data_IF_716284948797
#
_entry.id   IF_716284948797
#
_cell.length_a   1.000
_cell.length_b   1.000
_cell.length_c   1.000
_cell.angle_alpha   90.00
_cell.angle_beta   90.00
_cell.angle_gamma   90.00
#
_symmetry.space_group_name_H-M   'P 1'
#
loop_
_entity.id
_entity.type
_entity.pdbx_description
1 polymer ?
#
# COMPACT_ATOMS: atom_id res chain seq x y z
N UNK A 1 -59.24 -2.15 -1.51
CA UNK A 1 -58.94 -1.43 -2.12
C UNK A 1 -57.57 -0.59 -1.05
N UNK A 2 -57.62 -0.24 0.18
CA UNK A 2 -56.43 -0.56 1.46
C UNK A 2 -55.23 -1.76 1.14
N UNK A 3 -55.39 -2.57 0.90
CA UNK A 3 -54.03 -3.69 0.33
C UNK A 3 -53.24 -3.60 -0.85
N UNK A 4 -53.93 -2.80 -2.10
CA UNK A 4 -53.10 -2.29 -3.27
C UNK A 4 -52.02 -1.23 -2.77
N UNK A 5 -52.57 -0.52 -1.92
CA UNK A 5 -51.68 0.79 -1.79
C UNK A 5 -50.44 0.73 -0.87
N UNK A 6 -50.86 -0.45 -0.21
CA UNK A 6 -49.70 -0.71 0.76
C UNK A 6 -48.40 -1.28 -0.13
N UNK A 7 -48.96 -2.99 -0.91
CA UNK A 7 -48.02 -3.41 -1.69
C UNK A 7 -46.99 -1.95 -2.76
N UNK A 8 -47.74 -1.31 -3.38
CA UNK A 8 -46.99 -0.27 -4.30
C UNK A 8 -46.38 0.63 -3.29
N UNK A 9 -46.74 1.06 -2.04
CA UNK A 9 -45.78 1.81 -1.03
C UNK A 9 -44.48 1.48 -0.96
N UNK A 10 -44.72 -0.04 -0.25
CA UNK A 10 -43.62 -0.86 -0.25
C UNK A 10 -42.50 -1.51 -1.25
N UNK A 11 -43.28 -1.40 -2.26
CA UNK A 11 -42.26 -1.95 -3.47
C UNK A 11 -41.35 -0.35 -4.16
N UNK A 12 -42.33 0.67 -3.50
CA UNK A 12 -41.22 1.81 -4.25
C UNK A 12 -40.16 1.97 -2.83
N UNK A 13 -40.29 1.88 -1.60
CA UNK A 13 -39.42 1.83 -0.86
C UNK A 13 -38.36 1.08 -1.06
N UNK A 14 -38.46 -0.33 -1.53
CA UNK A 14 -37.84 -1.52 -2.05
C UNK A 14 -36.82 -1.02 -2.57
N UNK A 15 -37.38 -0.55 -3.83
CA UNK A 15 -36.20 -0.04 -4.88
C UNK A 15 -35.92 1.17 -4.58
N UNK A 16 -36.13 2.24 -3.85
CA UNK A 16 -35.61 3.23 -3.35
C UNK A 16 -34.16 2.50 -2.56
N UNK A 17 -34.36 2.03 -1.60
CA UNK A 17 -33.67 1.27 -0.79
C UNK A 17 -32.52 0.82 -0.91
N UNK A 18 -32.99 -0.35 -2.41
CA UNK A 18 -31.46 -0.95 -3.77
C UNK A 18 -31.25 0.04 -4.13
N UNK A 19 -31.20 1.51 -4.79
CA UNK A 19 -30.99 2.29 -5.58
C UNK A 19 -30.27 3.03 -4.14
N UNK A 20 -30.08 3.31 -3.36
CA UNK A 20 -29.57 4.04 -2.42
C UNK A 20 -27.81 2.67 -1.86
N UNK A 21 -28.12 1.52 -1.91
CA UNK A 21 -27.56 0.32 -1.88
C UNK A 21 -25.79 0.05 -2.67
N UNK A 22 -26.61 0.19 -4.10
CA UNK A 22 -26.06 0.31 -5.17
C UNK A 22 -25.30 1.62 -5.16
N UNK A 23 -25.54 2.82 -4.93
CA UNK A 23 -24.69 4.09 -4.59
C UNK A 23 -23.97 3.99 -3.60
N UNK A 24 -24.37 3.73 -2.38
CA UNK A 24 -23.04 3.51 -1.58
C UNK A 24 -21.99 2.69 -2.01
N UNK A 25 -22.90 1.10 -2.50
CA UNK A 25 -21.41 0.35 -3.00
C UNK A 25 -20.59 0.81 -3.89
N UNK A 26 -21.03 1.87 -4.95
CA UNK A 26 -20.04 2.34 -5.59
C UNK A 26 -19.36 3.13 -5.13
N UNK A 27 -19.58 4.06 -4.35
CA UNK A 27 -18.73 4.93 -3.60
C UNK A 27 -17.74 4.31 -2.57
N UNK A 28 -17.85 3.67 -2.03
CA UNK A 28 -17.06 2.96 -1.70
C UNK A 28 -16.28 2.19 -2.04
N UNK A 29 -16.78 1.33 -3.25
CA UNK A 29 -15.91 0.88 -4.35
C UNK A 29 -14.33 1.48 -4.99
N UNK A 30 -15.23 2.70 -4.75
CA UNK A 30 -14.03 4.02 -5.83
C UNK A 30 -13.20 4.47 -4.78
N UNK A 31 -12.89 4.12 -3.58
CA UNK A 31 -12.27 4.46 -2.41
C UNK A 31 -11.08 3.56 -2.86
N UNK A 32 -10.27 3.86 -2.21
CA UNK A 32 -8.66 3.08 -1.86
C UNK A 32 -8.37 1.72 -1.22
N UNK A 33 -8.25 0.59 -1.27
CA UNK A 33 -8.31 -0.18 -0.65
C UNK A 33 -8.15 -0.31 0.92
N UNK A 34 -6.67 1.07 1.33
CA UNK A 34 -6.60 1.36 2.19
C UNK A 34 -5.93 2.43 1.64
N UNK A 35 -6.41 3.41 2.38
CA UNK A 35 -5.30 5.26 2.67
C UNK A 35 -4.13 5.01 3.63
N UNK A 36 -4.07 4.19 4.44
CA UNK A 36 -2.50 4.33 5.21
C UNK A 36 -1.87 4.02 4.54
N UNK A 37 -1.77 2.79 3.10
CA UNK A 37 -1.15 2.71 1.97
C UNK A 37 -0.54 3.74 1.51
N UNK A 38 -1.20 4.96 1.45
CA UNK A 38 -1.31 5.85 0.80
C UNK A 38 -0.48 7.21 1.60
N UNK A 39 -1.04 7.32 3.62
CA UNK A 39 -0.89 8.07 4.16
C UNK A 39 0.06 7.88 5.11
N UNK A 40 0.81 6.99 5.34
CA UNK A 40 1.51 6.29 6.25
C UNK A 40 3.39 6.41 5.60
N UNK A 41 4.13 6.72 6.11
CA UNK A 41 5.36 6.93 5.52
C UNK A 41 5.99 5.59 5.61
N UNK A 42 5.65 4.33 6.21
CA UNK A 42 5.97 3.09 5.46
C UNK A 42 4.78 2.07 5.87
N UNK A 43 4.59 1.19 5.33
CA UNK A 43 3.14 0.64 5.22
C UNK A 43 3.29 -0.38 6.20
N UNK A 44 2.13 -1.29 6.78
CA UNK A 44 1.98 -1.61 8.09
C UNK A 44 3.26 -2.81 8.11
N UNK A 45 3.95 -3.28 7.06
CA UNK A 45 4.75 -4.07 6.93
C UNK A 45 6.17 -4.30 6.53
N UNK A 46 6.89 -4.92 6.36
CA UNK A 46 7.99 -4.22 6.04
C UNK A 46 8.71 -5.99 5.65
N UNK A 47 9.58 -5.69 4.94
CA UNK A 47 10.34 -7.54 4.61
C UNK A 47 11.68 -7.74 5.97
N UNK A 48 11.87 -8.19 6.46
CA UNK A 48 13.24 -8.65 7.53
C UNK A 48 14.04 -9.80 7.01
N UNK A 49 15.19 -9.16 7.25
CA UNK A 49 16.62 -9.93 6.82
C UNK A 49 17.17 -10.05 7.76
N UNK A 50 16.77 -11.20 8.56
CA UNK A 50 17.74 -11.57 9.86
C UNK A 50 18.39 -12.88 9.88
N UNK A 51 18.57 -13.19 8.50
CA UNK A 51 19.66 -14.28 8.27
C UNK A 51 21.14 -14.10 6.90
N UNK A 52 22.13 -14.33 7.00
CA UNK A 52 22.71 -14.22 6.24
C UNK A 52 22.36 -14.80 4.74
N UNK A 53 21.68 -15.25 4.32
CA UNK A 53 21.06 -15.87 3.15
C UNK A 53 19.39 -15.28 2.75
N UNK A 54 19.20 -14.24 3.24
CA UNK A 54 17.75 -13.41 3.20
C UNK A 54 18.15 -12.26 1.96
N UNK A 55 17.00 -12.57 0.82
CA UNK A 55 17.21 -11.61 -0.27
C UNK A 55 16.02 -11.74 -0.87
N UNK A 56 15.56 -10.52 -2.11
CA UNK A 56 14.50 -10.54 -3.18
C UNK A 56 15.59 -10.77 -3.80
N UNK A 57 15.26 -11.90 -4.97
CA UNK A 57 16.22 -11.91 -6.36
C UNK A 57 14.51 -10.66 -7.14
N UNK A 58 14.86 -9.66 -7.72
CA UNK A 58 14.35 -9.09 -8.97
C UNK A 58 14.96 -8.98 -10.28
N UNK A 59 16.02 -9.67 -10.34
CA UNK A 59 16.31 -9.21 -11.60
C UNK A 59 16.50 -8.43 -12.52
N UNK A 60 16.26 -8.21 -14.24
CA UNK A 60 16.48 -7.52 -14.70
C UNK A 60 15.52 -6.13 -15.13
N UNK A 61 15.54 -5.28 -14.26
CA UNK A 61 14.61 -3.97 -14.31
C UNK A 61 14.51 -3.16 -15.22
N UNK A 62 15.99 -2.19 -15.45
CA UNK A 62 16.42 -1.24 -16.84
C UNK A 62 17.63 -1.12 -16.96
N UNK A 63 18.19 -0.04 -17.80
CA UNK A 63 18.67 0.38 -17.95
C UNK A 63 18.85 2.27 -17.42
N UNK A 64 19.55 3.06 -17.31
CA UNK A 64 19.03 4.31 -16.89
C UNK A 64 18.59 4.76 -15.62
N UNK A 65 19.12 4.21 -14.61
CA UNK A 65 18.46 4.30 -13.20
C UNK A 65 19.25 5.60 -12.52
N UNK A 66 18.82 6.56 -12.48
CA UNK A 66 19.36 8.11 -11.82
C UNK A 66 18.76 8.57 -10.22
N UNK A 67 17.79 7.69 -9.87
CA UNK A 67 16.67 8.36 -7.85
C UNK A 67 16.75 6.62 -7.82
N UNK A 68 17.24 6.32 -6.50
CA UNK A 68 17.13 5.06 -6.22
C UNK A 68 16.84 5.79 -4.33
N UNK A 69 15.41 4.92 -4.53
CA UNK A 69 14.92 5.55 -2.48
C UNK A 69 14.62 4.09 -1.78
N UNK A 70 14.39 4.14 -0.76
CA UNK A 70 14.08 2.67 0.07
C UNK A 70 13.82 3.29 1.63
N UNK A 71 12.98 3.21 2.15
CA UNK A 71 13.01 2.95 3.67
C UNK A 71 13.92 1.73 4.38
N UNK A 72 14.74 2.00 5.03
CA UNK A 72 15.57 1.02 5.68
C UNK A 72 15.50 1.07 7.47
N UNK A 73 15.47 -0.07 7.91
CA UNK A 73 16.00 0.04 9.68
C UNK A 73 17.40 -1.05 9.96
N UNK A 74 18.39 -0.51 9.87
CA UNK A 74 19.46 -1.11 10.27
C UNK A 74 19.34 -1.91 12.02
N UNK A 75 20.07 -3.25 12.10
CA UNK A 75 20.02 -3.86 13.33
C UNK A 75 21.39 -3.75 13.69
N UNK A 76 22.42 -3.45 12.85
CA UNK A 76 23.75 -3.01 13.13
C UNK A 76 23.92 -2.15 12.60
N UNK A 77 24.86 -0.91 13.00
CA UNK A 77 25.67 0.41 12.23
C UNK A 77 27.10 0.68 13.14
N UNK A 78 27.75 0.38 13.72
CA UNK A 78 28.77 0.38 14.12
C UNK A 78 29.69 -1.20 13.68
N UNK A 79 31.28 -0.62 12.85
CA UNK A 79 31.74 -1.70 12.62
C UNK A 79 31.12 -2.62 12.19
N UNK A 80 30.19 -2.52 11.27
CA UNK A 80 29.47 -3.45 10.64
C UNK A 80 29.61 -3.10 8.98
N UNK A 81 29.16 -3.82 8.19
CA UNK A 81 28.88 -3.46 6.27
C UNK A 81 27.50 -3.87 6.32
N UNK A 82 26.80 -3.11 5.99
CA UNK A 82 25.60 -4.06 5.44
C UNK A 82 25.31 -4.18 3.79
N UNK A 83 24.86 -4.63 2.72
CA UNK A 83 24.78 -4.58 1.81
C UNK A 83 23.35 -4.46 1.08
N UNK A 84 22.75 -3.35 0.94
CA UNK A 84 21.52 -3.36 1.08
C UNK A 84 20.79 -3.14 -0.40
N UNK A 85 21.03 -2.41 -1.56
CA UNK A 85 20.81 -3.08 -2.88
C UNK A 85 21.67 -3.35 -3.78
N UNK A 86 21.69 -4.14 -4.41
CA UNK A 86 22.46 -4.71 -5.79
C UNK A 86 21.55 -4.56 -7.11
N UNK A 87 22.63 -3.47 -7.92
CA UNK A 87 21.74 -3.05 -9.20
C UNK A 87 22.45 -4.20 -10.27
N UNK A 88 24.12 -4.09 -9.90
CA UNK A 88 24.68 -5.02 -11.03
C UNK A 88 25.86 -5.20 -10.24
N UNK A 89 26.78 -5.78 -11.10
CA UNK A 89 28.23 -6.39 -10.69
C UNK A 89 29.14 -5.66 -10.00
N UNK A 90 29.02 -3.90 -10.88
CA UNK A 90 29.34 -2.32 -10.11
C UNK A 90 28.86 -1.81 -9.65
N UNK A 91 27.69 -1.43 -9.68
CA UNK A 91 26.97 -0.85 -9.19
C UNK A 91 25.75 -1.31 -7.24
N UNK A 92 26.05 -0.96 -6.59
CA UNK A 92 25.55 -1.09 -5.28
C UNK A 92 25.04 -0.02 -4.19
N UNK A 93 24.94 -0.40 -3.20
CA UNK A 93 24.18 0.44 -2.23
C UNK A 93 24.92 -0.29 -0.71
N UNK A 94 25.64 0.49 0.03
CA UNK A 94 25.71 -0.11 1.80
C UNK A 94 25.64 0.13 2.63
N UNK A 95 25.90 0.59 3.77
CA UNK A 95 25.84 0.90 4.85
C UNK A 95 26.95 0.93 5.29
N UNK A 96 27.92 1.54 6.14
CA UNK A 96 29.35 1.32 6.12
C UNK A 96 29.55 2.08 7.57
N UNK A 97 29.50 1.45 8.56
CA UNK A 97 29.62 2.06 10.09
C UNK A 97 28.61 3.64 9.86
N UNK A 98 27.53 2.82 9.52
CA UNK A 98 26.36 3.52 10.28
C UNK A 98 26.27 5.10 8.75
N UNK A 99 27.04 4.74 7.99
CA UNK A 99 26.94 5.85 6.58
C UNK A 99 26.87 4.92 5.56
N UNK A 100 25.71 5.51 4.58
CA UNK A 100 25.04 4.95 3.35
C UNK A 100 26.01 5.58 2.20
N UNK A 101 26.79 4.70 1.30
CA UNK A 101 27.66 5.11 0.70
C UNK A 101 27.14 4.16 -0.72
N UNK A 102 27.75 4.29 -1.30
CA UNK A 102 27.71 3.40 -2.77
C UNK A 102 29.04 3.63 -3.54
N UNK A 103 28.78 2.00 -4.68
CA UNK A 103 29.54 1.71 -5.03
C UNK A 103 29.80 2.45 -6.34
N UNK A 104 30.96 3.04 -7.58
CA UNK A 104 31.16 2.87 -8.85
C UNK A 104 29.89 3.91 -9.09
N UNK A 105 28.80 3.96 -8.53
CA UNK A 105 28.17 5.20 -8.87
C UNK A 105 28.28 6.50 -9.20
N UNK A 106 28.30 7.24 -9.95
CA UNK A 106 28.99 8.66 -10.11
C UNK A 106 28.41 10.16 -9.56
N UNK A 107 29.45 10.79 -9.04
CA UNK A 107 28.71 11.54 -8.45
C UNK A 107 27.03 11.78 -7.82
N UNK A 108 27.42 11.28 -6.89
CA UNK A 108 25.83 10.80 -6.18
C UNK A 108 25.44 11.80 -5.03
N UNK A 109 24.08 12.12 -4.61
CA UNK A 109 24.04 13.34 -4.47
C UNK A 109 22.54 12.22 -3.00
N UNK A 110 23.18 12.57 -2.10
CA UNK A 110 22.94 11.48 -0.64
C UNK A 110 21.18 12.01 -0.01
N UNK A 111 20.36 11.75 0.47
CA UNK A 111 19.19 12.09 1.20
C UNK A 111 18.86 10.92 2.26
N UNK A 112 19.43 11.69 3.31
CA UNK A 112 18.48 10.96 4.58
C UNK A 112 17.13 11.68 5.36
N UNK A 113 15.97 11.43 5.58
CA UNK A 113 14.66 11.59 5.77
C UNK A 113 15.07 12.83 5.08
N UNK A 114 14.70 12.90 3.78
CA UNK A 114 14.78 13.87 2.66
C UNK A 114 15.62 15.71 3.02
N UNK A 115 16.73 14.85 3.52
CA UNK A 115 18.20 16.34 3.85
C UNK A 115 19.21 16.10 2.88
N UNK A 116 19.38 16.92 1.76
CA UNK A 116 20.47 16.52 1.50
C UNK A 116 21.63 16.97 1.43
N UNK A 117 22.92 15.97 1.14
CA UNK A 117 23.97 16.04 1.77
C UNK A 117 24.14 15.34 2.80
N UNK A 118 22.98 14.66 3.71
CA UNK A 118 23.05 13.77 5.12
C UNK A 118 23.01 12.38 4.01
N UNK A 119 24.02 11.53 5.08
CA UNK A 119 23.98 9.71 4.60
C UNK A 119 23.93 9.49 5.97
N UNK A 120 24.25 9.64 7.09
CA UNK A 120 24.05 8.98 8.45
C UNK A 120 23.17 8.83 8.71
N UNK A 121 23.38 6.94 9.31
CA UNK A 121 22.35 6.69 10.12
C UNK A 121 22.65 6.41 11.53
N UNK A 122 22.26 6.97 12.44
CA UNK A 122 22.99 7.84 13.67
C UNK A 122 21.95 6.54 14.80
N UNK A 123 21.02 5.90 14.14
CA UNK A 123 20.43 5.24 15.40
C UNK A 123 20.13 3.19 15.08
N UNK A 124 20.49 2.40 15.62
CA UNK A 124 20.26 0.86 15.67
C UNK A 124 18.92 1.25 15.63
N UNK A 125 18.15 0.16 14.94
CA UNK A 125 16.46 -0.30 15.22
C UNK A 125 15.49 1.06 14.95
N UNK A 126 16.18 2.19 14.06
CA UNK A 126 15.04 3.24 14.11
C UNK A 126 14.91 3.49 12.49
N UNK A 127 13.95 3.96 12.00
CA UNK A 127 13.76 3.94 10.54
C UNK A 127 14.39 4.76 9.88
N UNK A 128 15.06 5.16 8.78
CA UNK A 128 15.78 6.13 7.62
C UNK A 128 15.18 5.85 6.36
N UNK A 129 14.60 7.01 5.59
CA UNK A 129 14.24 7.46 4.62
C UNK A 129 15.65 7.44 3.98
N UNK A 130 16.18 6.94 2.96
CA UNK A 130 17.35 7.06 2.24
C UNK A 130 16.90 7.42 0.75
N UNK A 131 17.67 8.43 0.18
CA UNK A 131 17.70 8.66 -1.58
C UNK A 131 18.71 8.65 -1.72
N UNK A 132 19.15 8.36 -3.09
CA UNK A 132 20.24 8.31 -4.02
C UNK A 132 20.26 9.00 -5.29
N UNK A 133 20.76 10.55 -5.69
CA UNK A 133 20.24 10.68 -7.01
C UNK A 133 21.90 10.76 -7.66
N UNK A 134 21.64 10.34 -9.16
CA UNK A 134 22.67 10.70 -9.97
C UNK A 134 22.54 11.73 -11.65
N UNK A 135 23.31 12.00 -11.89
CA UNK A 135 22.80 12.34 -13.20
C UNK A 135 23.59 11.26 -14.65
N UNK A 136 24.27 10.49 -14.23
CA UNK A 136 24.96 9.21 -15.36
C UNK A 136 23.51 8.14 -14.70
N UNK A 137 23.24 7.40 -15.96
CA UNK A 137 22.39 6.80 -15.61
C UNK A 137 22.72 5.87 -15.24
N UNK A 138 22.58 4.46 -13.82
CA UNK A 138 23.08 2.88 -13.80
C UNK A 138 22.36 1.71 -14.30
N UNK A 139 22.68 1.17 -15.20
CA UNK A 139 22.38 -0.16 -15.16
C UNK A 139 21.70 -1.03 -14.31
N UNK A 140 20.13 -1.53 -14.16
CA UNK A 140 19.63 -1.93 -13.19
C UNK A 140 19.62 -3.12 -14.08
N UNK A 141 20.21 -4.55 -14.25
CA UNK A 141 20.43 -5.17 -14.58
C UNK A 141 20.08 -6.59 -14.16
N UNK A 142 20.58 -6.54 -12.88
CA UNK A 142 20.60 -7.63 -11.99
C UNK A 142 20.39 -7.01 -10.81
N UNK A 143 19.10 -6.93 -10.15
CA UNK A 143 18.76 -6.68 -8.99
C UNK A 143 18.52 -7.39 -7.94
N UNK A 144 19.46 -7.36 -6.72
CA UNK A 144 18.87 -7.75 -5.67
C UNK A 144 18.56 -6.53 -4.10
N UNK A 145 17.60 -6.87 -3.25
CA UNK A 145 17.78 -6.83 -2.25
C UNK A 145 18.19 -6.91 -0.89
N UNK A 146 19.03 -7.07 0.15
CA UNK A 146 19.38 -7.56 1.24
C UNK A 146 20.66 -8.55 0.82
N UNK A 147 21.66 -8.43 -0.36
CA UNK A 147 22.34 -8.94 -0.73
C UNK A 147 23.08 -8.18 -1.87
N UNK A 148 24.22 -8.59 -1.83
CA UNK A 148 25.60 -8.57 -2.93
C UNK A 148 26.00 -9.92 -3.92
N UNK A 149 25.40 -10.20 -4.52
CA UNK A 149 26.20 -11.54 -5.30
C UNK A 149 27.42 -11.34 -5.71
N UNK A 150 27.68 -11.03 -6.22
CA UNK A 150 29.16 -11.07 -6.91
C UNK A 150 30.86 -10.80 -5.89
N UNK A 151 30.50 -10.48 -4.96
CA UNK A 151 31.66 -9.90 -3.67
C UNK A 151 32.19 -11.05 -2.62
N UNK A 152 31.14 -12.44 -2.82
CA UNK A 152 31.20 -13.49 -1.84
C UNK A 152 29.83 -13.59 -0.66
N UNK A 153 28.42 -13.46 -1.64
CA UNK A 153 27.81 -13.36 -0.57
C UNK A 153 27.25 -12.65 0.99
N UNK A 154 27.64 -11.28 0.57
CA UNK A 154 27.43 -10.42 1.21
C UNK A 154 26.05 -9.79 1.74
N UNK A 155 25.49 -10.07 3.15
CA UNK A 155 24.03 -9.75 3.35
C UNK A 155 23.73 -8.45 4.03
N UNK A 156 22.35 -8.23 3.78
CA UNK A 156 21.98 -6.54 4.81
C UNK A 156 21.16 -7.32 5.78
N UNK A 157 21.58 -7.22 7.44
CA UNK A 157 21.01 -7.10 8.38
C UNK A 157 19.76 -6.61 9.10
N UNK A 158 18.82 -6.14 8.67
CA UNK A 158 17.10 -5.22 9.43
C UNK A 158 16.50 -5.28 8.24
N UNK A 159 15.69 -4.16 8.22
CA UNK A 159 14.35 -4.10 7.36
C UNK A 159 14.25 -3.36 6.47
N UNK A 160 13.68 -3.62 5.24
CA UNK A 160 13.46 -2.43 4.28
C UNK A 160 12.20 -2.38 3.55
N UNK A 161 11.61 -1.01 3.31
CA UNK A 161 10.45 -1.17 2.98
C UNK A 161 10.26 -0.29 2.07
N UNK A 162 9.17 -0.03 1.09
CA UNK A 162 8.96 1.58 -0.16
C UNK A 162 10.02 1.42 -0.86
N UNK A 163 10.82 0.60 -1.50
CA UNK A 163 12.19 0.65 -2.49
C UNK A 163 11.42 0.98 -4.03
N UNK A 164 12.02 2.41 -4.22
CA UNK A 164 11.61 2.89 -5.38
C UNK A 164 12.50 2.65 -6.26
N UNK A 165 12.97 2.66 -7.75
CA UNK A 165 13.73 3.16 -8.53
C UNK A 165 13.39 3.64 -9.88
N UNK A 166 14.14 4.98 -10.15
CA UNK A 166 13.54 5.47 -11.69
C UNK A 166 15.00 6.22 -12.45
N UNK A 167 14.16 6.09 -13.31
CA UNK A 167 14.86 6.51 -14.47
C UNK A 167 15.53 8.05 -14.88
N UNK A 168 14.45 9.28 -14.30
CA UNK A 168 14.75 10.08 -13.61
C UNK A 168 15.49 10.31 -12.99
N UNK A 169 15.98 11.55 -12.79
CA UNK A 169 16.47 12.44 -11.54
C UNK A 169 15.46 13.29 -10.85
N UNK A 170 15.32 12.64 -9.64
CA UNK A 170 13.99 13.45 -8.56
C UNK A 170 14.93 14.78 -8.24
N UNK A 171 13.85 15.64 -7.77
CA UNK A 171 14.57 16.68 -7.07
C UNK A 171 14.64 16.77 -5.58
N UNK A 172 15.14 17.51 -4.82
CA UNK A 172 14.71 17.63 -3.40
C UNK A 172 13.51 17.51 -2.65
N UNK A 173 12.43 18.72 -3.75
CA UNK A 173 11.54 19.15 -3.25
C UNK A 173 10.50 17.60 -3.71
N UNK A 174 10.77 17.11 -4.56
CA UNK A 174 10.24 15.66 -5.11
C UNK A 174 10.35 14.55 -3.84
N UNK A 175 11.58 14.85 -3.46
CA UNK A 175 11.87 13.56 -2.23
C UNK A 175 11.28 13.87 -0.95
N UNK A 176 10.79 15.19 -0.90
CA UNK A 176 10.77 15.57 0.18
C UNK A 176 9.28 15.53 0.40
N UNK A 177 8.66 15.45 -0.82
CA UNK A 177 7.17 15.22 -1.09
C UNK A 177 6.37 14.24 -0.54
N UNK A 178 7.23 12.98 -1.20
CA UNK A 178 6.84 11.72 -1.13
C UNK A 178 8.15 10.74 -0.28
N UNK A 179 8.89 11.40 0.41
CA UNK A 179 9.95 10.16 1.31
C UNK A 179 9.04 10.01 2.46
N UNK A 180 7.63 10.44 2.99
CA UNK A 180 6.81 9.59 4.15
C UNK A 180 5.58 9.50 3.52
N UNK A 181 5.20 8.79 2.45
CA UNK A 181 4.32 8.70 1.52
C UNK A 181 4.33 7.88 0.65
N UNK A 182 3.03 6.54 0.38
CA UNK A 182 3.26 5.73 -0.75
C UNK A 182 3.33 6.79 -2.29
N UNK A 183 3.89 6.29 -2.91
CA UNK A 183 3.65 7.27 -4.24
C UNK A 183 2.45 7.36 -5.23
N UNK A 184 1.93 8.01 -4.76
CA UNK A 184 0.50 8.01 -5.87
C UNK A 184 0.84 7.47 -7.39
N UNK A 185 -0.69 6.66 -7.99
CA UNK A 185 -0.79 6.55 -9.30
C UNK A 185 0.88 5.77 -9.79
N UNK A 186 1.78 4.98 -9.40
CA UNK A 186 2.89 4.60 -9.42
C UNK A 186 3.08 3.58 -10.81
N UNK A 187 1.57 3.31 -11.28
CA UNK A 187 1.59 2.78 -12.51
C UNK A 187 1.80 3.68 -14.08
N UNK A 188 1.42 5.25 -13.55
CA UNK A 188 0.87 6.41 -14.49
C UNK A 188 2.43 6.95 -14.65
N UNK A 189 3.36 6.85 -13.64
CA UNK A 189 4.90 7.44 -13.68
C UNK A 189 5.71 6.44 -14.51
N UNK A 190 5.51 7.17 -16.33
CA UNK A 190 6.84 6.30 -17.28
C UNK A 190 8.01 6.31 -16.66
N UNK A 191 8.75 7.46 -15.67
CA UNK A 191 9.75 7.08 -14.71
C UNK A 191 10.19 6.13 -13.77
N UNK A 192 9.03 6.13 -13.13
CA UNK A 192 9.41 4.92 -12.03
C UNK A 192 9.20 3.65 -12.74
N UNK A 193 10.31 2.80 -12.59
CA UNK A 193 10.96 1.68 -12.86
C UNK A 193 10.95 0.26 -12.00
N UNK A 194 10.77 0.83 -10.57
CA UNK A 194 10.34 -0.46 -9.59
C UNK A 194 9.70 0.64 -8.50
N UNK A 195 8.46 -0.35 -7.83
CA UNK A 195 8.00 0.36 -6.51
C UNK A 195 7.45 -0.90 -6.15
N UNK A 196 8.49 -1.15 -4.99
CA UNK A 196 7.88 -2.34 -4.32
C UNK A 196 7.54 -1.41 -2.82
N UNK A 197 6.16 -1.50 -2.18
CA UNK A 197 5.87 -1.19 -1.43
C UNK A 197 5.81 -1.79 -0.10
N UNK A 198 6.68 -3.12 -0.21
CA UNK A 198 6.87 -4.10 0.88
C UNK A 198 5.46 -4.42 2.23
N UNK A 199 4.27 -4.55 1.69
CA UNK A 199 3.09 -4.12 2.86
C UNK A 199 2.61 -5.47 2.78
N UNK A 200 2.95 -6.92 2.84
CA UNK A 200 2.27 -7.99 2.88
C UNK A 200 2.48 -8.55 3.93
N UNK A 201 1.52 -9.78 3.86
CA UNK A 201 1.62 -10.64 5.47
C UNK A 201 2.70 -12.14 5.28
N UNK A 202 2.12 -12.20 4.01
CA UNK A 202 3.05 -13.63 3.69
C UNK A 202 3.23 -13.64 2.06
N UNK A 203 3.60 -14.94 1.59
CA UNK A 203 3.70 -15.26 0.36
C UNK A 203 5.50 -14.74 -0.39
N UNK A 204 5.89 -15.33 -1.19
CA UNK A 204 7.68 -15.65 -1.62
C UNK A 204 7.50 -14.58 -2.50
N UNK A 205 5.97 -14.05 -3.67
CA UNK A 205 6.18 -12.59 -4.17
C UNK A 205 6.59 -11.59 -3.64
N UNK A 206 7.13 -10.60 -4.21
CA UNK A 206 7.14 -9.14 -3.99
C UNK A 206 6.60 -8.56 -5.40
N UNK A 207 5.37 -7.41 -5.34
CA UNK A 207 4.71 -7.00 -6.45
C UNK A 207 5.59 -5.62 -6.58
N UNK A 208 5.66 -5.20 -8.00
CA UNK A 208 5.70 -4.35 -8.74
C UNK A 208 4.64 -3.66 -8.63
N UNK A 209 4.92 -2.16 -8.54
CA UNK A 209 3.64 -1.40 -8.52
C UNK A 209 3.76 -0.38 -9.80
N UNK A 210 5.20 -0.45 -10.30
CA UNK A 210 4.96 0.33 -11.66
C UNK A 210 4.73 -0.40 -13.11
N UNK A 211 4.69 0.83 -14.20
CA UNK A 211 4.60 -0.19 -15.14
C UNK A 211 5.60 -0.96 -15.96
N UNK A 212 6.68 -1.27 -15.35
CA UNK A 212 7.74 -2.60 -15.36
C UNK A 212 7.20 -4.02 -15.71
N UNK A 213 6.56 -3.74 -14.11
CA UNK A 213 6.03 -4.92 -13.45
C UNK A 213 7.29 -5.93 -13.29
N UNK A 214 8.37 -5.89 -12.99
CA UNK A 214 9.25 -6.07 -12.41
C UNK A 214 9.07 -6.90 -11.31
N UNK A 215 8.74 -8.00 -10.69
CA UNK A 215 7.96 -8.50 -9.21
C UNK A 215 9.46 -9.41 -9.06
N UNK A 216 9.53 -9.75 -7.95
CA UNK A 216 10.64 -9.61 -6.44
C UNK A 216 10.15 -11.47 -6.21
N UNK A 217 11.43 -12.44 -6.17
CA UNK A 217 10.87 -13.23 -5.34
C UNK A 217 12.01 -13.70 -4.19
N UNK A 218 10.98 -13.51 -3.03
CA UNK A 218 11.88 -13.57 -1.36
C UNK A 218 12.40 -14.99 -1.70
N UNK A 219 13.65 -14.86 -1.26
CA UNK A 219 14.26 -15.69 -0.42
C UNK A 219 14.98 -16.14 1.10
N UNK A 220 14.22 -16.36 2.07
CA UNK A 220 14.13 -16.87 2.99
C UNK A 220 13.44 -15.55 3.86
N UNK A 221 13.97 -14.26 3.76
CA UNK A 221 12.98 -12.96 4.73
C UNK A 221 11.90 -13.57 4.87
N UNK A 222 11.15 -12.42 5.75
CA UNK A 222 10.49 -12.75 6.44
C UNK A 222 9.38 -11.57 6.34
N UNK A 223 8.04 -11.36 6.06
CA UNK A 223 7.32 -10.63 6.36
C UNK A 223 7.12 -10.10 7.58
N UNK A 224 7.26 -8.76 8.29
CA UNK A 224 7.15 -8.28 9.68
C UNK A 224 6.20 -7.58 9.68
N UNK A 225 5.54 -7.00 11.09
CA UNK A 225 4.71 -6.13 11.52
C UNK A 225 5.50 -4.81 11.85
N UNK A 226 5.85 -3.48 11.26
CA UNK A 226 6.21 -2.46 11.58
C UNK A 226 6.08 -1.99 12.88
N UNK A 227 4.98 -2.07 13.61
CA UNK A 227 4.64 -1.56 14.87
C UNK A 227 3.71 -2.58 16.07
N UNK A 228 4.40 -2.96 17.13
CA UNK A 228 3.41 -3.54 18.08
C UNK A 228 1.83 -2.17 18.89
N UNK A 229 1.92 -1.55 17.91
CA UNK A 229 0.89 -0.26 18.73
C UNK A 229 -0.26 -0.22 17.48
N UNK A 230 -0.22 -0.42 16.40
CA UNK A 230 -0.92 -0.56 15.35
C UNK A 230 -2.35 -1.57 15.68
N UNK A 231 -3.12 -1.35 16.61
CA UNK A 231 -4.24 -2.13 16.28
C UNK A 231 -4.59 -1.94 14.64
N UNK A 232 -5.12 -3.07 13.91
CA UNK A 232 -5.70 -3.93 12.50
C UNK A 232 -7.05 -3.30 12.88
N UNK A 233 -7.57 -1.98 13.62
CA UNK A 233 -8.68 -1.77 13.77
C UNK A 233 -9.63 -1.17 11.77
N UNK A 234 -10.15 -2.29 11.40
CA UNK A 234 -11.06 -1.31 10.58
C UNK A 234 -11.96 -0.51 11.12
N UNK A 235 -11.64 0.70 10.32
CA UNK A 235 -12.31 2.20 10.66
C UNK A 235 -11.73 3.29 10.27
N UNK A 236 -12.41 4.17 10.64
CA UNK A 236 -11.74 5.81 10.32
C UNK A 236 -10.77 6.11 11.47
N UNK A 237 -9.61 6.93 10.54
CA UNK A 237 -8.12 6.69 11.26
C UNK A 237 -8.28 8.29 11.27
N UNK A 238 -9.34 8.95 11.50
CA UNK A 238 -8.95 10.86 11.85
C UNK A 238 -10.06 11.57 10.50
N UNK A 239 -10.62 10.42 9.87
CA UNK A 239 -11.83 11.58 9.35
C UNK A 239 -13.22 11.59 10.53
N UNK A 240 -13.64 12.65 10.41
CA UNK A 240 -15.11 12.87 10.82
C UNK A 240 -16.48 12.89 10.10
N UNK A 241 -16.08 12.74 8.71
CA UNK A 241 -17.27 13.12 7.76
C UNK A 241 -17.90 11.98 7.19
N UNK A 242 -18.71 11.94 6.33
CA UNK A 242 -18.77 10.91 5.35
C UNK A 242 -18.14 11.19 3.82
N UNK A 243 -17.79 12.00 3.95
CA UNK A 243 -17.01 13.05 2.55
C UNK A 243 -15.41 12.77 2.72
N UNK A 244 -15.30 13.21 4.04
CA UNK A 244 -13.66 12.59 4.49
C UNK A 244 -13.03 10.99 4.09
N UNK A 245 -14.31 10.40 4.31
CA UNK A 245 -13.73 9.08 4.08
C UNK A 245 -13.03 8.72 3.26
N UNK A 246 -11.63 8.13 2.88
CA UNK A 246 -10.50 8.68 1.80
C UNK A 246 -10.68 6.47 1.21
N UNK A 247 -10.61 5.72 2.19
CA UNK A 247 -10.39 4.19 1.94
C UNK A 247 -11.31 3.42 2.59
N UNK A 248 -11.71 1.87 1.73
CA UNK A 248 -12.75 0.89 2.17
C UNK A 248 -13.39 0.83 3.57
N UNK A 249 -11.98 0.90 4.26
CA UNK A 249 -12.39 0.85 5.40
C UNK A 249 -12.68 1.81 6.96
N UNK A 250 -12.41 2.86 6.29
CA UNK A 250 -13.70 3.71 6.58
C UNK A 250 -15.00 3.94 6.94
N UNK A 251 -15.58 2.92 5.92
CA UNK A 251 -17.01 3.05 5.87
C UNK A 251 -16.87 1.36 7.03
N UNK A 252 -16.11 1.07 7.67
CA UNK A 252 -16.71 -0.42 8.41
C UNK A 252 -17.01 0.43 9.48
N UNK A 253 -18.60 -0.08 9.96
CA UNK A 253 -19.92 0.24 11.15
C UNK A 253 -20.20 1.62 10.97
N UNK A 254 -20.08 2.42 9.99
CA UNK A 254 -20.59 3.49 9.93
C UNK A 254 -22.30 3.37 8.72
N UNK A 255 -23.11 3.83 9.91
CA UNK A 255 -24.40 4.44 9.53
C UNK A 255 -24.54 5.56 8.32
N UNK A 256 -25.12 5.87 7.62
CA UNK A 256 -25.60 7.07 6.38
C UNK A 256 -26.83 6.96 5.95
N UNK A 257 -26.89 7.99 6.20
CA UNK A 257 -28.72 8.86 5.80
C UNK A 257 -28.86 9.00 4.20
N UNK A 258 -29.87 9.55 3.78
CA UNK A 258 -30.21 10.19 2.73
C UNK A 258 -29.52 11.75 2.32
N UNK A 259 -28.85 12.01 3.01
CA UNK A 259 -28.48 13.70 3.51
C UNK A 259 -27.10 13.31 2.75
N UNK A 260 -26.53 11.84 3.31
CA UNK A 260 -25.08 12.02 2.89
C UNK A 260 -24.78 11.77 1.43
N UNK A 261 -25.91 11.83 0.34
CA UNK A 261 -25.74 11.83 -0.68
C UNK A 261 -26.62 13.17 -1.39
N UNK A 262 -26.58 14.33 -1.03
CA UNK A 262 -27.05 15.49 -1.31
C UNK A 262 -26.11 15.21 -3.13
N UNK A 263 -26.35 15.69 -3.78
CA UNK A 263 -25.52 15.99 -5.03
C UNK A 263 -25.75 14.97 -5.88
N UNK A 264 -25.48 13.63 -5.75
CA UNK A 264 -25.89 12.44 -6.44
C UNK A 264 -27.16 12.49 -7.49
N UNK A 265 -28.18 12.84 -6.68
CA UNK A 265 -29.41 13.20 -7.75
C UNK A 265 -30.32 14.53 -7.62
N UNK A 266 -29.79 15.53 -8.15
CA UNK A 266 -31.11 16.56 -7.42
C UNK A 266 -32.06 16.80 -7.54
N UNK A 267 -32.72 16.02 -8.50
CA UNK A 267 -34.03 15.70 -9.35
C UNK A 267 -34.83 14.88 -9.37
N UNK A 268 -34.76 13.56 -8.79
CA UNK A 268 -35.51 12.39 -9.04
C UNK A 268 -35.67 11.12 -8.04
N UNK A 269 -34.51 10.99 -6.91
CA UNK A 269 -34.67 10.30 -5.92
C UNK A 269 -34.23 10.61 -4.50
N UNK A 270 -35.59 11.22 -3.69
CA UNK A 270 -35.94 11.32 -2.65
C UNK A 270 -35.82 9.88 -1.78
N UNK A 271 -35.13 9.84 -1.08
CA UNK A 271 -34.74 8.86 -0.23
C UNK A 271 -34.69 9.10 1.61
N UNK A 272 -35.62 10.31 1.49
CA UNK A 272 -35.74 11.07 2.93
C UNK A 272 -36.33 9.39 3.61
N UNK A 273 -35.54 9.57 4.92
CA UNK A 273 -35.87 8.51 5.73
C UNK A 273 -35.32 7.23 5.40
N UNK A 274 -34.80 7.09 4.44
CA UNK A 274 -34.05 5.57 4.61
C UNK A 274 -32.61 5.83 4.87
N UNK A 275 -32.02 5.21 5.53
CA UNK A 275 -30.90 5.01 5.97
C UNK A 275 -30.42 3.49 5.94
N UNK A 276 -28.79 3.39 6.00
CA UNK A 276 -28.00 2.06 6.16
C UNK A 276 -26.84 1.96 6.96
N UNK A 277 -26.31 0.55 6.98
CA UNK A 277 -24.56 0.72 7.33
C UNK A 277 -23.92 -0.16 6.13
N UNK A 278 -22.70 0.39 6.31
CA UNK A 278 -21.72 -0.22 5.81
C UNK A 278 -20.85 -1.00 6.58
N UNK A 279 -20.61 -2.12 6.62
CA UNK A 279 -19.50 -3.57 6.77
C UNK A 279 -18.76 -3.74 6.27
N UNK A 280 -17.21 -3.40 6.88
CA UNK A 280 -16.06 -4.06 5.84
C UNK A 280 -15.42 -4.81 6.65
N UNK A 281 -14.89 -6.26 5.85
CA UNK A 281 -14.24 -6.93 6.58
C UNK A 281 -13.13 -7.75 5.68
N UNK A 282 -11.88 -8.12 6.49
CA UNK A 282 -10.87 -9.18 5.51
C UNK A 282 -11.47 -10.42 5.45
N UNK A 283 -11.38 -10.98 4.19
CA UNK A 283 -11.35 -11.96 3.84
C UNK A 283 -10.18 -12.55 2.66
N UNK A 284 -9.72 -14.06 3.21
CA UNK A 284 -8.92 -15.02 2.52
C UNK A 284 -10.08 -15.76 1.40
N UNK A 285 -9.09 -15.76 0.13
CA UNK A 285 -9.32 -16.30 -1.41
C UNK A 285 -9.20 -18.10 -0.54
N UNK A 286 -10.40 -18.57 -0.65
CA UNK A 286 -10.03 -20.28 -0.73
C UNK A 286 -10.27 -21.14 -1.81
N UNK A 287 -9.62 -21.61 -2.30
CA UNK A 287 -9.95 -22.70 -3.31
C UNK A 287 -9.21 -22.15 -4.85
N UNK A 288 -9.11 -22.83 -5.87
CA UNK A 288 -8.03 -22.51 -7.25
C UNK A 288 -9.60 -22.28 -8.15
N UNK A 289 -10.67 -21.86 -7.47
CA UNK A 289 -11.87 -21.34 -8.34
C UNK A 289 -13.27 -22.47 -8.68
N UNK A 290 -14.33 -22.05 -8.22
CA UNK A 290 -14.77 -20.53 -8.39
C UNK A 290 -14.34 -20.16 -7.06
N UNK A 291 -14.02 -18.44 -7.49
CA UNK A 291 -13.72 -18.09 -6.39
C UNK A 291 -14.30 -17.50 -4.93
N UNK A 292 -14.31 -18.27 -4.25
CA UNK A 292 -14.93 -18.27 -2.41
C UNK A 292 -13.78 -17.66 -1.40
N UNK A 293 -14.66 -16.87 -0.56
CA UNK A 293 -13.76 -16.02 0.49
C UNK A 293 -13.96 -16.27 1.75
N UNK A 294 -13.42 -16.96 2.59
CA UNK A 294 -13.62 -16.88 4.00
C UNK A 294 -12.79 -15.75 4.91
N UNK A 295 -13.85 -15.73 5.66
CA UNK A 295 -13.55 -14.43 7.31
C UNK A 295 -11.89 -14.84 7.41
N UNK A 296 -11.27 -13.47 7.42
CA UNK A 296 -9.84 -13.36 8.09
C UNK A 296 -10.14 -12.98 9.44
N UNK A 297 -9.35 -13.28 10.40
CA UNK A 297 -8.94 -12.50 11.72
C UNK A 297 -7.97 -11.72 11.52
N UNK A 298 -7.19 -11.95 10.22
CA UNK A 298 -5.87 -10.55 10.31
C UNK A 298 -5.92 -10.13 8.76
N UNK A 299 -5.63 -9.23 8.68
CA UNK A 299 -5.68 -8.00 7.22
C UNK A 299 -5.40 -9.28 6.15
N UNK A 300 -6.01 -9.01 4.50
CA UNK A 300 -5.63 -9.63 3.43
C UNK A 300 -5.56 -8.79 2.82
N UNK A 301 -5.04 -9.40 1.26
CA UNK A 301 -5.65 -8.44 0.05
C UNK A 301 -6.85 -8.28 -0.24
N UNK A 302 -7.80 -9.18 0.75
CA UNK A 302 -9.08 -8.86 0.10
C UNK A 302 -10.12 -8.33 1.19
N UNK A 303 -11.01 -7.38 0.95
CA UNK A 303 -11.99 -7.05 1.86
C UNK A 303 -13.34 -7.37 1.45
N UNK A 304 -14.16 -7.93 2.62
CA UNK A 304 -15.29 -7.93 1.66
C UNK A 304 -15.96 -6.66 2.25
N UNK A 305 -16.80 -6.09 1.06
CA UNK A 305 -17.55 -4.87 1.64
C UNK A 305 -19.53 -5.31 1.81
N UNK A 306 -19.98 -4.84 2.59
CA UNK A 306 -21.35 -5.20 2.92
C UNK A 306 -22.33 -4.15 2.76
N UNK A 307 -23.00 -3.53 2.24
CA UNK A 307 -24.12 -2.21 2.41
C UNK A 307 -25.84 -2.87 2.56
N UNK A 308 -25.57 -2.35 4.07
CA UNK A 308 -27.39 -3.11 4.22
C UNK A 308 -28.31 -1.56 4.87
N UNK A 309 -29.28 -1.56 3.81
CA UNK A 309 -30.31 -0.60 3.99
C UNK A 309 -31.47 -1.11 3.95
N UNK A 310 -31.93 -0.65 5.58
CA UNK A 310 -33.38 -0.55 5.70
C UNK A 310 -34.46 -0.36 5.02
N UNK A 311 -35.49 -1.23 4.99
CA UNK A 311 -36.98 -0.97 4.24
C UNK A 311 -38.11 0.11 5.01
N UNK A 312 -37.81 1.15 5.06
CA UNK A 312 -38.60 2.40 6.04
C UNK A 312 -39.95 1.19 5.80
N UNK A 313 -40.89 1.33 7.04
CA UNK A 313 -41.89 0.63 7.26
C UNK A 313 -41.77 -0.51 7.87
N UNK A 314 -40.65 -1.31 7.52
CA UNK A 314 -41.03 -2.88 8.02
C UNK A 314 -39.15 -3.06 9.12
N UNK A 315 -39.35 -4.13 9.06
CA UNK A 315 -37.74 -4.87 9.29
C UNK A 315 -36.87 -5.74 8.53
N UNK A 316 -37.17 -5.35 7.34
CA UNK A 316 -36.12 -5.88 6.32
C UNK A 316 -35.27 -5.12 5.94
N UNK A 317 -34.36 -5.17 5.04
CA UNK A 317 -33.71 -4.96 4.65
C UNK A 317 -33.11 -5.26 3.29
N UNK A 318 -32.52 -4.37 2.47
CA UNK A 318 -31.85 -5.12 0.87
C UNK A 318 -29.88 -4.54 1.27
N UNK A 319 -29.73 -5.71 1.10
CA UNK A 319 -27.92 -6.00 1.25
C UNK A 319 -27.80 -6.27 -0.09
N UNK A 320 -26.26 -5.56 -0.22
CA UNK A 320 -25.16 -5.64 -1.30
C UNK A 320 -23.98 -6.24 -0.60
N UNK A 321 -23.46 -7.44 -1.26
CA UNK A 321 -21.97 -6.95 -0.88
C UNK A 321 -20.86 -7.61 -2.30
N UNK A 322 -19.41 -7.24 -2.33
CA UNK A 322 -19.29 -7.01 -3.17
C UNK A 322 -17.30 -7.43 -2.03
N UNK A 323 -16.15 -7.84 -2.88
CA UNK A 323 -15.16 -7.92 -2.88
C UNK A 323 -14.47 -6.92 -3.75
N UNK A 324 -13.58 -6.35 -2.60
CA UNK A 324 -12.14 -5.07 -3.25
C UNK A 324 -10.95 -6.02 -3.09
N UNK A 325 -10.07 -5.93 -3.85
CA UNK A 325 -9.09 -6.33 -3.25
C UNK A 325 -7.76 -5.04 -3.68
N UNK A 326 -6.84 -5.33 -3.09
CA UNK A 326 -5.38 -4.53 -3.04
C UNK A 326 -5.01 -4.37 -4.23
N UNK A 327 -5.35 -5.18 -5.17
CA UNK A 327 -4.70 -4.86 -6.75
C UNK A 327 -5.85 -3.87 -7.84
#
# INVERSE_FOLDING_TARGET
FRSISGVAVQAVSMTKASNLAHATMERVMAQNFDARGNDLEFGDYALDFDAPDDYIDVGNVTTGIRTISFWVKADAISTHTDYVIYLNVADYIKIVNGEVTVNSINSPTYYINAVAGERTIATVDAWYHVAITTATGIDANDVDLGRVEDIGEEFFSGKIDEVRLWNGVRTASEILTYYNKSYPNPYDDNTLKLYYKLNKLSGTIVYDYSSSISHGTITNAIWTSQSSSWSITLGREGETTWSGNNDVDDFHTISFVDNDYTGLDAGTNNFTGIGGRVYVKYVSLVGAGPYTFSDSGTPTDYKQITVKVGIPGTTDSTQLDAIKSAK
#
